data_IF_900602364224
#
_entry.id   IF_900602364224
#
_cell.length_a   1.000
_cell.length_b   1.000
_cell.length_c   1.000
_cell.angle_alpha   90.00
_cell.angle_beta   90.00
_cell.angle_gamma   90.00
#
_symmetry.space_group_name_H-M   'P 1'
#
loop_
_entity.id
_entity.type
_entity.pdbx_description
1 polymer ?
#
# COMPACT_ATOMS: atom_id res chain seq x y z
N UNK A 1 -14.86 0.17 54.42
CA UNK A 1 -14.19 0.82 53.21
C UNK A 1 -13.81 -0.24 52.18
N UNK A 2 -14.16 -0.40 51.11
CA UNK A 2 -13.68 -1.52 49.73
C UNK A 2 -12.68 -1.04 49.28
N UNK A 3 -11.53 -2.28 48.98
CA UNK A 3 -10.65 -2.03 48.26
C UNK A 3 -11.07 -2.09 46.88
N UNK A 4 -10.74 -1.36 45.93
CA UNK A 4 -10.94 -1.73 44.28
C UNK A 4 -10.20 -2.57 44.19
N UNK A 5 -10.49 -4.01 43.00
CA UNK A 5 -9.77 -4.70 42.28
C UNK A 5 -9.09 -4.10 41.18
N UNK A 6 -8.01 -3.67 40.95
CA UNK A 6 -7.34 -3.65 39.58
C UNK A 6 -7.64 -4.63 38.75
N UNK A 7 -8.86 -4.72 37.76
CA UNK A 7 -8.69 -5.67 36.50
C UNK A 7 -7.45 -4.81 35.63
N UNK A 8 -6.17 -6.37 35.49
CA UNK A 8 -5.45 -6.04 34.42
C UNK A 8 -5.83 -6.31 33.52
N UNK A 9 -5.63 -5.19 32.18
CA UNK A 9 -5.14 -5.21 30.96
C UNK A 9 -4.93 -6.23 30.45
N UNK A 10 -5.68 -6.89 29.34
CA UNK A 10 -5.35 -8.15 28.45
C UNK A 10 -3.92 -8.08 27.43
N UNK A 11 -2.85 -8.56 28.07
CA UNK A 11 -1.66 -8.58 27.03
C UNK A 11 -2.02 -9.33 26.08
N UNK A 12 -2.55 -8.58 25.11
CA UNK A 12 -2.03 -9.15 23.44
C UNK A 12 -0.73 -10.31 23.03
N UNK A 13 -0.85 -11.06 23.21
CA UNK A 13 0.39 -12.24 22.51
C UNK A 13 0.90 -11.84 21.55
N UNK A 14 2.42 -11.37 21.70
CA UNK A 14 2.87 -11.18 20.39
C UNK A 14 2.69 -12.21 19.53
N UNK A 15 2.27 -11.91 18.38
CA UNK A 15 2.06 -13.06 17.49
C UNK A 15 3.63 -13.74 16.64
N UNK A 16 4.25 -14.90 16.95
CA UNK A 16 5.41 -14.94 17.08
C UNK A 16 5.91 -14.69 14.96
N UNK A 17 7.12 -13.30 15.47
CA UNK A 17 7.73 -12.89 14.54
C UNK A 17 8.34 -14.02 13.27
N UNK A 18 8.14 -15.11 13.41
CA UNK A 18 8.74 -15.75 12.11
C UNK A 18 7.59 -16.74 11.37
N UNK A 19 6.88 -16.13 11.00
CA UNK A 19 5.62 -16.01 10.20
C UNK A 19 5.17 -15.23 9.65
N UNK A 20 5.87 -13.96 9.80
CA UNK A 20 5.15 -12.87 9.11
C UNK A 20 6.15 -12.82 7.97
N UNK A 21 5.61 -13.37 6.49
CA UNK A 21 6.06 -13.48 5.32
C UNK A 21 5.36 -12.55 4.31
N UNK A 22 4.25 -12.99 4.77
CA UNK A 22 2.53 -12.97 3.80
C UNK A 22 2.57 -11.33 3.80
N UNK A 23 2.04 -11.16 2.69
CA UNK A 23 0.91 -9.74 2.11
C UNK A 23 -0.15 -9.83 2.30
N UNK A 24 -0.44 -9.28 3.32
CA UNK A 24 -2.07 -9.54 3.29
C UNK A 24 -2.91 -8.48 2.45
N UNK A 25 -2.55 -7.39 2.03
CA UNK A 25 -2.94 -6.78 0.98
C UNK A 25 -2.37 -5.79 0.53
N UNK A 26 -2.72 -5.91 -1.22
CA UNK A 26 -2.57 -5.07 -2.50
C UNK A 26 -3.04 -4.02 -2.42
N UNK A 27 -2.95 -2.96 -2.07
CA UNK A 27 -3.49 -1.50 -2.80
C UNK A 27 -3.19 -1.57 -4.37
N UNK A 28 -4.40 -1.20 -4.85
CA UNK A 28 -3.88 -1.12 -6.69
C UNK A 28 -5.11 0.53 -6.89
N UNK A 29 -4.19 1.15 -7.44
CA UNK A 29 -4.48 2.48 -7.87
C UNK A 29 -4.50 2.86 -9.57
N UNK A 30 -5.28 3.00 -9.71
CA UNK A 30 -5.24 3.33 -11.80
C UNK A 30 -5.08 4.77 -11.65
N UNK A 31 -4.10 5.65 -12.75
CA UNK A 31 -4.09 6.83 -12.63
C UNK A 31 -4.18 7.09 -13.89
N UNK A 32 -4.36 8.47 -14.30
CA UNK A 32 -4.66 9.12 -15.58
C UNK A 32 -4.53 10.77 -15.60
N UNK A 33 -3.20 11.20 -16.02
CA UNK A 33 -2.98 12.80 -15.62
C UNK A 33 -3.50 13.35 -14.56
N UNK A 34 -3.19 12.55 -13.06
CA UNK A 34 -3.89 13.32 -12.53
C UNK A 34 -2.71 13.34 -11.46
N UNK A 35 -1.35 13.31 -11.82
CA UNK A 35 -0.17 13.33 -10.53
C UNK A 35 -0.16 14.03 -9.48
N UNK A 36 -0.92 15.04 -9.28
CA UNK A 36 -1.39 15.90 -8.02
C UNK A 36 -1.68 15.20 -7.12
N UNK A 37 -3.10 14.74 -7.59
CA UNK A 37 -3.93 14.13 -6.46
C UNK A 37 -2.81 12.43 -6.14
N UNK A 38 -2.88 12.38 -7.34
CA UNK A 38 -1.95 10.65 -7.13
C UNK A 38 -0.58 11.00 -6.21
N UNK A 39 -0.13 11.75 -5.92
CA UNK A 39 1.34 11.95 -4.77
C UNK A 39 0.21 12.66 -3.52
N UNK A 40 -0.62 13.15 -3.40
CA UNK A 40 -1.60 12.90 -2.48
C UNK A 40 -1.90 12.32 -1.71
N UNK A 41 -2.68 11.09 -2.41
CA UNK A 41 -2.92 9.86 -2.10
C UNK A 41 -1.35 9.17 -1.43
N UNK A 42 -0.81 8.47 -2.50
CA UNK A 42 0.29 8.06 -2.05
C UNK A 42 0.99 8.67 -1.18
N UNK A 43 1.08 10.01 -0.69
CA UNK A 43 1.46 10.50 0.86
C UNK A 43 0.63 10.31 1.83
N UNK A 44 -0.33 10.37 2.19
CA UNK A 44 -1.47 9.60 2.70
C UNK A 44 -0.93 8.18 3.17
N UNK A 45 -0.63 7.72 2.38
CA UNK A 45 -0.77 5.86 2.28
C UNK A 45 0.38 5.72 3.37
N UNK A 46 1.49 6.61 3.13
CA UNK A 46 3.20 6.58 3.43
C UNK A 46 3.03 6.96 4.84
N UNK A 47 2.08 8.29 5.15
CA UNK A 47 1.65 8.63 6.73
C UNK A 47 1.24 7.71 7.08
N UNK A 48 0.35 6.61 7.13
CA UNK A 48 -0.42 5.72 7.84
C UNK A 48 0.18 4.40 8.02
N UNK A 49 1.54 4.35 7.05
CA UNK A 49 1.93 3.17 7.12
C UNK A 49 3.20 3.17 7.40
N UNK A 50 4.35 2.14 7.78
CA UNK A 50 5.72 2.63 7.68
C UNK A 50 6.39 1.64 7.00
N UNK A 51 7.55 1.94 6.82
CA UNK A 51 8.59 0.90 5.68
C UNK A 51 9.05 -0.58 6.50
N UNK A 52 9.48 -1.68 5.82
CA UNK A 52 9.78 -2.83 6.31
C UNK A 52 11.23 -2.83 6.58
N UNK A 53 11.85 -2.58 7.44
CA UNK A 53 13.31 -2.30 7.89
C UNK A 53 14.18 -3.58 7.59
N UNK A 54 13.63 -4.61 6.52
CA UNK A 54 14.74 -5.63 7.03
C UNK A 54 14.71 -6.43 5.61
N UNK A 55 13.65 -6.21 4.77
CA UNK A 55 13.33 -6.85 3.60
C UNK A 55 14.73 -6.53 2.04
N UNK A 56 15.00 -8.08 1.70
CA UNK A 56 16.11 -8.06 1.01
C UNK A 56 15.96 -6.71 -0.41
N UNK A 57 16.53 -6.30 -1.14
CA UNK A 57 15.83 -5.60 -2.52
C UNK A 57 16.04 -6.75 -3.71
N UNK A 58 15.41 -6.68 -4.84
CA UNK A 58 15.00 -6.11 -5.62
C UNK A 58 13.35 -6.90 -5.32
N UNK A 59 13.05 -6.87 -4.12
CA UNK A 59 11.22 -6.84 -3.96
C UNK A 59 10.79 -6.09 -2.91
N UNK A 60 11.26 -5.53 -2.05
CA UNK A 60 11.11 -4.27 -0.67
C UNK A 60 10.00 -3.28 -0.91
N UNK A 61 8.92 -3.16 -1.49
CA UNK A 61 7.93 -2.47 -2.01
C UNK A 61 6.51 -2.70 -0.84
N UNK A 62 7.28 -3.31 0.38
CA UNK A 62 6.13 -3.61 1.25
C UNK A 62 6.37 -2.43 2.14
N UNK A 63 4.77 -2.06 3.15
CA UNK A 63 4.79 -1.59 3.90
C UNK A 63 3.96 -2.30 5.37
N UNK A 64 4.21 -1.97 6.59
CA UNK A 64 3.55 -2.07 7.50
C UNK A 64 2.71 -1.28 8.00
N UNK A 65 1.38 -1.94 8.27
CA UNK A 65 -0.02 -1.19 8.42
C UNK A 65 -0.90 -2.32 9.75
N UNK A 66 -2.02 -1.77 10.07
CA UNK A 66 -2.68 -2.05 11.49
C UNK A 66 -2.00 -1.96 12.78
N UNK A 67 -2.66 -2.40 13.76
CA UNK A 67 -2.41 -2.06 15.03
C UNK A 67 -0.48 -3.12 15.75
N UNK A 68 -0.05 -1.91 16.04
CA UNK A 68 1.03 -2.00 16.13
C UNK A 68 2.35 -2.51 14.88
N UNK A 69 1.65 -2.11 13.41
CA UNK A 69 2.28 -2.53 12.58
C UNK A 69 2.16 -3.79 12.31
N UNK A 70 1.32 -4.86 12.44
CA UNK A 70 1.13 -6.42 12.57
C UNK A 70 0.60 -6.83 10.76
N UNK A 71 0.79 -6.25 10.02
CA UNK A 71 0.31 -6.59 8.78
C UNK A 71 1.04 -5.86 7.81
N UNK A 72 1.18 -6.46 6.43
CA UNK A 72 2.18 -6.12 5.37
C UNK A 72 0.98 -5.61 4.52
N UNK A 73 1.45 -4.47 3.51
CA UNK A 73 0.99 -4.14 2.49
C UNK A 73 2.06 -3.60 1.18
N UNK A 74 1.10 -4.18 0.11
CA UNK A 74 1.97 -3.41 -1.10
C UNK A 74 0.97 -2.41 -1.62
N UNK A 75 1.86 -1.73 -2.39
CA UNK A 75 1.15 -0.80 -3.43
C UNK A 75 1.70 -0.69 -5.19
N UNK A 76 0.79 -0.74 -5.91
CA UNK A 76 0.46 -0.92 -7.42
C UNK A 76 0.10 0.57 -7.61
N UNK A 77 0.45 1.32 -8.39
CA UNK A 77 0.02 1.91 -9.10
C UNK A 77 0.06 1.50 -11.08
N UNK A 78 -1.20 1.78 -11.32
CA UNK A 78 -1.50 1.71 -13.01
C UNK A 78 -1.38 2.74 -13.62
N UNK A 79 -0.49 3.35 -14.40
CA UNK A 79 -0.11 4.21 -15.08
C UNK A 79 -1.21 3.72 -16.28
N UNK A 80 -2.22 4.51 -16.75
CA UNK A 80 -3.52 4.77 -17.87
C UNK A 80 -2.95 5.56 -19.34
N UNK A 81 -1.34 5.54 -19.30
CA UNK A 81 -0.99 6.37 -20.24
C UNK A 81 -1.49 8.06 -20.07
N UNK A 82 -0.44 7.96 -18.57
CA UNK A 82 -0.54 9.64 -18.79
C UNK A 82 0.22 10.41 -19.59
N UNK A 83 0.18 11.75 -20.19
CA UNK A 83 1.34 12.59 -20.51
C UNK A 83 1.26 13.61 -19.73
N UNK A 84 0.90 13.88 -17.92
CA UNK A 84 2.11 14.34 -17.00
C UNK A 84 3.18 13.94 -16.62
N UNK A 85 3.64 14.82 -15.41
CA UNK A 85 4.63 13.85 -14.71
C UNK A 85 4.49 12.79 -14.01
N UNK A 86 3.56 11.93 -14.04
CA UNK A 86 3.08 10.57 -13.19
C UNK A 86 4.24 9.63 -13.27
N UNK A 87 4.67 9.21 -14.46
CA UNK A 87 5.52 8.13 -14.95
C UNK A 87 7.02 8.89 -14.40
N UNK A 88 7.75 9.72 -14.42
CA UNK A 88 9.02 10.33 -14.29
C UNK A 88 8.86 10.76 -12.72
N UNK A 89 8.39 11.32 -12.22
CA UNK A 89 8.06 11.93 -10.50
C UNK A 89 7.87 10.66 -9.64
N UNK A 90 6.65 9.96 -9.85
CA UNK A 90 6.15 8.89 -8.89
C UNK A 90 7.23 7.80 -8.52
N UNK A 91 8.39 7.15 -9.68
CA UNK A 91 9.40 6.62 -9.51
C UNK A 91 10.53 7.00 -8.57
N UNK A 92 11.02 8.15 -8.22
CA UNK A 92 11.34 8.86 -7.66
C UNK A 92 11.01 9.84 -6.40
N UNK A 93 9.75 10.02 -6.19
CA UNK A 93 9.16 10.35 -4.59
C UNK A 93 8.43 8.95 -3.86
N UNK A 94 8.26 7.89 -4.78
CA UNK A 94 7.36 7.37 -4.16
C UNK A 94 8.40 5.45 -4.45
N UNK A 95 9.40 5.35 -4.44
CA UNK A 95 10.02 4.35 -5.14
C UNK A 95 9.91 2.93 -4.81
N UNK A 96 8.90 2.67 -3.14
CA UNK A 96 8.81 1.38 -2.99
C UNK A 96 6.77 1.11 -3.44
N UNK A 97 6.65 1.98 -4.25
CA UNK A 97 5.27 1.53 -5.08
C UNK A 97 5.71 1.04 -6.46
N UNK A 98 4.75 0.06 -6.60
CA UNK A 98 5.20 -0.52 -8.21
C UNK A 98 4.48 0.16 -9.11
N UNK A 99 4.97 0.78 -9.71
CA UNK A 99 4.49 1.22 -11.16
C UNK A 99 4.81 0.51 -12.27
N UNK A 100 3.53 0.08 -12.94
CA UNK A 100 2.83 -0.46 -14.25
C UNK A 100 2.52 0.54 -15.07
N UNK A 101 2.90 0.97 -16.06
CA UNK A 101 2.82 1.83 -17.59
C UNK A 101 1.65 0.78 -18.66
N UNK A 102 0.48 1.17 -18.47
CA UNK A 102 0.05 -0.17 -19.27
C UNK A 102 -0.33 -0.15 -20.65
N UNK A 103 0.75 1.06 -21.33
CA UNK A 103 0.74 1.37 -22.73
C UNK A 103 0.01 1.99 -23.41
N UNK A 104 -1.23 2.48 -22.99
CA UNK A 104 -2.26 3.14 -23.49
C UNK A 104 -3.30 3.56 -22.71
N UNK A 105 -4.01 3.94 -23.19
CA UNK A 105 -5.53 4.65 -21.96
C UNK A 105 -6.55 3.26 -22.52
N UNK A 106 -6.65 2.23 -21.58
CA UNK A 106 -7.47 0.90 -21.60
C UNK A 106 -8.49 0.98 -21.15
N UNK A 107 -8.98 2.69 -20.11
CA UNK A 107 -9.98 2.31 -19.16
C UNK A 107 -9.82 1.86 -18.10
N UNK A 108 -10.86 2.75 -16.80
CA UNK A 108 -10.71 1.79 -15.58
C UNK A 108 -10.45 0.42 -14.93
N UNK A 109 -11.53 -0.53 -15.93
CA UNK A 109 -11.59 -1.48 -15.46
C UNK A 109 -10.75 -2.58 -16.03
N UNK A 110 -10.51 -2.37 -17.45
CA UNK A 110 -9.00 -3.11 -18.13
C UNK A 110 -8.06 -2.61 -16.96
N UNK A 111 -7.52 -1.42 -16.62
CA UNK A 111 -5.85 -1.19 -15.51
C UNK A 111 -6.42 -1.87 -14.23
N UNK A 112 -7.33 -1.48 -13.70
CA UNK A 112 -7.68 -2.49 -12.62
C UNK A 112 -7.27 -3.88 -12.67
N UNK A 113 -7.24 -4.20 -13.56
CA UNK A 113 -7.25 -5.84 -13.99
C UNK A 113 -5.94 -6.51 -14.55
N UNK A 114 -5.11 -5.19 -14.54
CA UNK A 114 -3.26 -5.11 -14.88
C UNK A 114 -3.21 -5.25 -13.17
N UNK A 115 -2.96 -4.58 -12.53
CA UNK A 115 -3.08 -4.23 -11.26
C UNK A 115 -3.30 -5.67 -10.48
N UNK A 116 -4.48 -5.79 -10.30
CA UNK A 116 -4.72 -7.38 -9.74
C UNK A 116 -4.16 -8.15 -10.03
N UNK A 117 -3.80 -8.64 -11.56
CA UNK A 117 -3.15 -9.73 -12.07
C UNK A 117 -1.44 -9.50 -11.33
N UNK A 118 -1.07 -8.35 -11.15
CA UNK A 118 0.41 -7.88 -10.14
C UNK A 118 -0.17 -8.06 -8.92
N UNK A 119 -1.14 -8.27 -8.26
CA UNK A 119 -1.06 -8.16 -7.00
C UNK A 119 -0.55 -9.38 -6.42
N UNK A 120 -0.31 -9.73 -5.17
CA UNK A 120 0.41 -10.78 -4.25
C UNK A 120 -0.19 -10.75 -3.34
N UNK A 121 -1.17 -9.79 -2.73
CA UNK A 121 -1.71 -9.66 -1.22
C UNK A 121 -2.98 -10.67 -1.43
N UNK A 122 -3.42 -10.82 -0.74
CA UNK A 122 -4.50 -11.97 0.27
C UNK A 122 -5.64 -11.72 -0.14
N UNK A 123 -5.90 -10.13 0.18
CA UNK A 123 -7.02 -9.05 -0.49
C UNK A 123 -6.13 -8.11 -1.43
N UNK A 124 -7.18 -7.64 -2.00
CA UNK A 124 -7.18 -6.75 -2.75
C UNK A 124 -7.77 -5.77 -3.00
N UNK A 125 -7.28 -4.20 -2.94
CA UNK A 125 -8.13 -2.80 -2.44
C UNK A 125 -8.05 -1.64 -3.78
N UNK A 126 -9.23 -1.68 -4.41
CA UNK A 126 -8.96 -0.88 -5.62
C UNK A 126 -9.20 0.36 -4.89
N UNK A 127 -8.49 1.13 -5.05
CA UNK A 127 -8.46 2.73 -4.51
C UNK A 127 -8.21 3.76 -5.92
N UNK A 128 -9.08 4.86 -5.51
CA UNK A 128 -9.01 5.96 -6.51
C UNK A 128 -7.97 6.96 -5.82
N UNK A 129 -7.22 7.61 -7.06
CA UNK A 129 -6.24 8.45 -7.00
C UNK A 129 -6.59 9.78 -6.49
N UNK A 130 -7.46 10.48 -5.93
CA UNK A 130 -8.22 11.14 -5.86
C UNK A 130 -8.33 11.08 -3.35
N UNK A 131 -8.13 9.85 -3.31
CA UNK A 131 -8.61 9.60 -1.82
C UNK A 131 -7.53 9.79 -1.09
N UNK A 132 -7.75 10.70 0.35
CA UNK A 132 -6.92 11.06 1.33
C UNK A 132 -7.58 9.67 2.08
N UNK A 133 -6.62 9.32 3.43
CA UNK A 133 -6.51 8.67 4.41
C UNK A 133 -6.66 9.22 5.82
#
# INVERSE_FOLDING_TARGET
MPMHATTASPTVALADESQREAIELSIVIVSWNVWPLLRDCLGSIAQVTAPVSSAPAPTSAQRLWGPQGAWQLEVIVVDNASSDETTTALPCEFPWVHLIQSGGNLGFTRSNNIGYRASRGAYVFFLNPDTSL
#
